data_IF_283774235244
#
_entry.id   IF_283774235244
#
_cell.length_a   1.000
_cell.length_b   1.000
_cell.length_c   1.000
_cell.angle_alpha   90.00
_cell.angle_beta   90.00
_cell.angle_gamma   90.00
#
_symmetry.space_group_name_H-M   'P 1'
#
loop_
_entity.id
_entity.type
_entity.pdbx_description
1 polymer ?
#
# COMPACT_ATOMS: atom_id res chain seq x y z
N UNK A 1 -55.11 59.22 -47.52
CA UNK A 1 -53.96 60.01 -46.88
C UNK A 1 -54.52 60.13 -45.77
N UNK A 2 -53.93 59.20 -44.16
CA UNK A 2 -53.93 59.75 -43.26
C UNK A 2 -54.86 60.70 -42.31
N UNK A 3 -55.69 60.58 -41.24
CA UNK A 3 -55.27 60.04 -40.13
C UNK A 3 -55.75 60.36 -39.30
N UNK A 4 -56.52 60.29 -37.94
CA UNK A 4 -57.42 61.27 -37.28
C UNK A 4 -56.70 61.13 -35.22
N UNK A 5 -55.92 61.66 -34.68
CA UNK A 5 -56.61 62.25 -33.59
C UNK A 5 -56.96 61.21 -32.57
N UNK A 6 -56.06 61.09 -31.39
CA UNK A 6 -56.90 61.12 -30.18
C UNK A 6 -55.97 60.45 -29.46
N UNK A 7 -56.09 61.70 -28.45
CA UNK A 7 -55.47 61.27 -26.79
C UNK A 7 -56.34 60.91 -25.73
N UNK A 8 -56.50 59.77 -25.06
CA UNK A 8 -57.12 59.49 -24.05
C UNK A 8 -56.55 58.92 -22.76
N UNK A 9 -56.80 59.55 -21.58
CA UNK A 9 -56.30 59.14 -20.31
C UNK A 9 -56.59 58.18 -19.68
N UNK A 10 -55.92 57.06 -18.77
CA UNK A 10 -56.24 56.21 -17.70
C UNK A 10 -57.92 55.77 -18.03
N UNK A 11 -57.11 54.65 -17.25
CA UNK A 11 -58.13 54.06 -16.10
C UNK A 11 -57.60 52.37 -15.44
N UNK A 12 -58.81 51.82 -14.52
CA UNK A 12 -58.03 51.42 -13.02
C UNK A 12 -58.30 49.96 -13.08
N UNK A 13 -57.62 48.92 -12.74
CA UNK A 13 -58.23 47.77 -11.13
C UNK A 13 -59.54 46.87 -12.35
N UNK A 14 -58.13 45.27 -12.02
CA UNK A 14 -59.15 44.11 -11.44
C UNK A 14 -59.13 43.12 -12.49
N UNK A 15 -58.74 42.35 -12.25
CA UNK A 15 -58.98 40.68 -12.44
C UNK A 15 -59.13 40.36 -13.88
N UNK A 16 -57.68 39.57 -14.56
CA UNK A 16 -58.56 38.31 -15.37
C UNK A 16 -57.46 37.13 -15.08
N UNK A 17 -57.38 36.28 -14.21
CA UNK A 17 -56.02 35.20 -13.58
C UNK A 17 -55.90 34.47 -15.08
N UNK A 18 -54.43 33.58 -15.27
CA UNK A 18 -54.08 32.49 -15.88
C UNK A 18 -53.30 33.00 -17.10
N UNK A 19 -52.09 32.85 -16.92
CA UNK A 19 -50.89 32.42 -17.62
C UNK A 19 -49.98 32.84 -17.30
N UNK A 20 -49.42 30.96 -16.39
CA UNK A 20 -48.00 30.68 -15.73
C UNK A 20 -47.45 30.42 -17.04
N UNK A 21 -46.52 31.40 -17.12
CA UNK A 21 -45.03 31.06 -18.12
C UNK A 21 -43.91 30.53 -16.93
N UNK A 22 -44.00 29.17 -16.79
CA UNK A 22 -43.37 28.73 -15.58
C UNK A 22 -42.17 28.31 -17.00
N UNK A 23 -41.32 28.87 -16.76
CA UNK A 23 -40.12 28.56 -17.58
C UNK A 23 -39.13 27.66 -16.36
N UNK A 24 -39.56 26.72 -16.97
CA UNK A 24 -39.05 25.31 -16.67
C UNK A 24 -37.51 25.10 -17.09
N UNK A 25 -36.26 25.98 -16.77
CA UNK A 25 -35.00 25.42 -16.88
C UNK A 25 -34.75 24.15 -16.79
N UNK A 26 -35.26 23.12 -17.87
CA UNK A 26 -35.15 21.78 -17.78
C UNK A 26 -33.33 21.89 -17.82
N UNK A 27 -32.66 21.65 -17.04
CA UNK A 27 -31.64 21.59 -16.69
C UNK A 27 -31.73 19.84 -17.13
N UNK A 28 -30.78 19.36 -18.26
CA UNK A 28 -30.54 18.10 -18.09
C UNK A 28 -29.11 17.81 -17.76
N UNK A 29 -29.72 17.82 -16.52
CA UNK A 29 -28.82 16.47 -16.04
C UNK A 29 -28.55 15.56 -16.91
N UNK A 30 -27.45 15.43 -17.95
CA UNK A 30 -27.29 14.23 -18.29
C UNK A 30 -26.67 13.40 -17.45
N UNK A 31 -26.79 12.38 -16.09
CA UNK A 31 -26.75 11.20 -15.59
C UNK A 31 -25.71 10.99 -16.42
N UNK A 32 -24.49 11.33 -16.59
CA UNK A 32 -23.33 10.06 -17.14
C UNK A 32 -23.57 9.29 -16.57
N UNK A 33 -23.83 7.87 -16.76
CA UNK A 33 -23.93 6.57 -16.29
C UNK A 33 -22.61 6.93 -15.61
N UNK A 34 -22.69 6.87 -14.02
CA UNK A 34 -21.49 6.67 -13.31
C UNK A 34 -21.44 4.31 -13.68
N UNK A 35 -20.75 4.42 -14.44
CA UNK A 35 -20.40 2.91 -14.58
C UNK A 35 -20.06 2.51 -12.93
N UNK A 36 -20.55 1.81 -12.53
CA UNK A 36 -20.91 1.29 -11.74
C UNK A 36 -19.39 0.64 -11.06
N UNK A 37 -18.53 1.19 -11.00
CA UNK A 37 -17.00 1.36 -10.19
C UNK A 37 -17.38 0.83 -8.74
N UNK A 38 -16.99 -0.48 -8.94
CA UNK A 38 -16.96 -1.46 -7.23
C UNK A 38 -16.67 -0.38 -6.00
N UNK A 39 -16.61 0.88 -5.86
CA UNK A 39 -16.66 1.56 -4.72
C UNK A 39 -17.95 2.09 -3.83
N UNK A 40 -17.65 1.69 -2.79
CA UNK A 40 -18.88 2.10 -1.53
C UNK A 40 -18.90 3.47 -1.81
N UNK A 41 -17.95 4.80 -2.19
CA UNK A 41 -18.06 5.94 -1.66
C UNK A 41 -16.86 6.62 -2.39
N UNK A 42 -17.23 7.14 -3.87
CA UNK A 42 -16.06 8.22 -4.71
C UNK A 42 -15.65 9.35 -3.74
N UNK A 43 -14.35 9.82 -3.48
CA UNK A 43 -14.07 10.97 -3.27
C UNK A 43 -13.24 11.97 -4.60
N UNK A 44 -13.71 12.96 -4.70
CA UNK A 44 -13.51 13.58 -5.89
C UNK A 44 -13.43 15.05 -5.57
N UNK A 45 -12.12 16.11 -5.79
CA UNK A 45 -12.03 17.62 -5.29
C UNK A 45 -12.87 18.53 -6.34
N UNK A 46 -13.26 18.12 -7.03
CA UNK A 46 -13.53 18.67 -8.10
C UNK A 46 -14.56 18.53 -7.85
N UNK A 47 -15.87 18.01 -7.00
CA UNK A 47 -17.28 17.68 -6.52
C UNK A 47 -17.53 16.78 -7.68
N UNK A 48 -17.33 15.66 -8.20
CA UNK A 48 -17.65 15.03 -9.12
C UNK A 48 -18.05 13.25 -8.33
N UNK A 49 -17.60 13.32 -7.16
CA UNK A 49 -18.02 12.55 -6.14
C UNK A 49 -18.80 12.61 -5.35
N UNK A 50 -19.08 11.24 -4.29
CA UNK A 50 -19.82 11.37 -2.73
C UNK A 50 -19.28 12.56 -2.11
N UNK A 51 -17.94 12.63 -1.98
CA UNK A 51 -17.41 13.86 -1.28
C UNK A 51 -16.45 14.07 -1.84
N UNK A 52 -15.93 15.24 -1.34
CA UNK A 52 -14.23 16.56 -2.10
C UNK A 52 -13.37 15.92 -0.90
N UNK A 53 -13.68 15.44 0.14
CA UNK A 53 -12.55 15.01 1.25
C UNK A 53 -12.57 13.77 1.79
N UNK A 54 -11.50 12.84 1.59
CA UNK A 54 -11.19 11.54 2.11
C UNK A 54 -12.05 11.76 3.71
N UNK A 55 -11.22 13.03 4.48
CA UNK A 55 -12.07 12.24 5.86
C UNK A 55 -13.35 12.44 6.27
N UNK A 56 -14.12 13.14 5.65
CA UNK A 56 -15.78 12.74 5.20
C UNK A 56 -16.29 11.88 4.94
N UNK A 57 -15.43 11.48 4.22
CA UNK A 57 -15.75 10.00 3.14
C UNK A 57 -15.60 8.91 4.48
N UNK A 58 -14.44 8.96 5.39
CA UNK A 58 -14.82 7.76 6.35
C UNK A 58 -15.26 8.59 7.31
N UNK A 59 -15.73 9.11 7.36
CA UNK A 59 -16.82 9.60 8.93
C UNK A 59 -18.10 9.38 8.60
N UNK A 60 -18.37 9.45 6.99
CA UNK A 60 -19.62 8.59 6.55
C UNK A 60 -19.89 7.16 6.73
N UNK A 61 -18.74 6.63 6.89
CA UNK A 61 -19.30 5.15 7.24
C UNK A 61 -19.52 4.46 8.74
N UNK A 62 -20.84 3.66 8.66
CA UNK A 62 -21.30 2.90 9.93
C UNK A 62 -20.05 2.49 10.61
N UNK A 63 -20.28 2.04 12.08
CA UNK A 63 -19.58 1.53 12.85
C UNK A 63 -19.81 0.13 12.88
N UNK A 64 -18.60 -0.94 13.27
CA UNK A 64 -18.81 -2.25 13.22
C UNK A 64 -19.49 -3.05 11.65
N UNK A 65 -18.74 -2.49 10.52
CA UNK A 65 -18.93 -2.67 9.38
C UNK A 65 -18.35 -4.81 9.16
N UNK A 66 -19.16 -5.42 8.93
CA UNK A 66 -18.91 -7.03 8.74
C UNK A 66 -17.87 -6.95 7.33
N UNK A 67 -18.10 -6.08 6.13
CA UNK A 67 -17.80 -6.42 5.14
C UNK A 67 -16.81 -4.98 4.89
N UNK A 68 -15.84 -5.39 3.61
CA UNK A 68 -14.80 -4.23 3.59
C UNK A 68 -15.51 -3.04 2.84
N UNK A 69 -15.60 -1.82 3.00
CA UNK A 69 -15.67 -0.63 2.59
C UNK A 69 -14.35 -0.32 1.68
N UNK A 70 -14.86 0.21 0.35
CA UNK A 70 -13.60 0.72 -0.43
C UNK A 70 -13.99 2.62 -0.77
N UNK A 71 -13.24 3.02 0.08
CA UNK A 71 -13.45 4.78 -0.78
C UNK A 71 -12.21 4.49 -1.82
N UNK A 72 -12.84 5.20 -3.03
CA UNK A 72 -12.34 5.54 -3.91
C UNK A 72 -11.57 6.68 -4.21
N UNK A 73 -10.59 7.18 -4.72
CA UNK A 73 -9.80 8.24 -4.09
C UNK A 73 -9.76 8.87 -5.65
N UNK A 74 -10.45 10.16 -6.47
CA UNK A 74 -10.09 10.60 -7.66
C UNK A 74 -8.71 11.09 -7.54
N UNK A 75 -8.18 11.79 -8.66
CA UNK A 75 -6.42 12.20 -9.11
C UNK A 75 -6.79 13.61 -8.24
N UNK A 76 -5.64 13.69 -7.51
CA UNK A 76 -5.49 15.08 -6.85
C UNK A 76 -4.39 15.13 -5.57
N UNK A 77 -4.30 16.17 -5.27
CA UNK A 77 -3.63 16.55 -3.82
C UNK A 77 -4.20 16.87 -2.99
N UNK A 78 -4.77 16.09 -1.82
CA UNK A 78 -5.91 16.23 -0.78
C UNK A 78 -4.20 16.33 0.49
N UNK A 79 -4.61 17.86 0.77
CA UNK A 79 -4.06 18.48 2.19
C UNK A 79 -4.76 17.81 3.28
N UNK A 80 -4.74 16.75 3.58
CA UNK A 80 -5.25 16.59 5.14
C UNK A 80 -4.88 15.44 6.28
N UNK A 81 -5.06 15.25 6.84
CA UNK A 81 -4.87 14.84 8.21
C UNK A 81 -5.67 13.65 8.47
N UNK A 82 -5.91 12.64 8.27
CA UNK A 82 -6.35 11.50 8.28
C UNK A 82 -6.37 10.78 9.58
N UNK A 83 -7.63 10.78 10.49
CA UNK A 83 -8.46 10.04 11.73
C UNK A 83 -9.07 8.52 11.20
N UNK A 84 -7.88 7.27 11.05
CA UNK A 84 -8.97 6.23 10.82
C UNK A 84 -9.44 5.72 12.12
N UNK A 85 -10.98 5.55 12.36
CA UNK A 85 -11.67 4.68 13.45
C UNK A 85 -12.43 4.13 13.08
N UNK A 86 -12.22 3.24 11.56
CA UNK A 86 -13.57 2.69 11.32
C UNK A 86 -12.53 1.20 10.64
N UNK A 87 -13.30 0.50 11.25
CA UNK A 87 -12.90 -1.23 10.75
C UNK A 87 -13.02 -1.50 9.67
N UNK A 88 -11.97 -2.64 8.65
CA UNK A 88 -12.64 -2.97 7.61
C UNK A 88 -13.30 -2.12 6.47
N UNK A 89 -12.10 -1.20 5.51
CA UNK A 89 -12.03 0.00 5.00
C UNK A 89 -10.98 -0.21 4.15
N UNK A 90 -11.40 -0.09 2.58
CA UNK A 90 -10.01 0.05 1.85
C UNK A 90 -9.75 1.89 1.44
N UNK A 91 -8.65 2.30 2.04
CA UNK A 91 -8.95 3.55 0.68
C UNK A 91 -7.85 3.45 -0.46
N UNK A 92 -8.34 3.48 -1.77
CA UNK A 92 -7.96 3.41 -3.06
C UNK A 92 -7.85 4.62 -3.77
N UNK A 93 -6.56 5.03 -4.34
CA UNK A 93 -6.25 5.93 -5.16
C UNK A 93 -6.50 5.24 -6.80
N UNK A 94 -6.85 6.11 -7.56
CA UNK A 94 -7.72 5.78 -8.85
C UNK A 94 -5.94 5.86 -9.28
N UNK A 95 -4.91 6.31 -9.19
CA UNK A 95 -3.34 6.37 -9.31
C UNK A 95 -2.64 6.65 -8.43
N UNK A 96 -1.79 5.85 -8.43
CA UNK A 96 -0.24 5.75 -6.97
C UNK A 96 0.46 7.20 -6.96
N UNK A 97 0.51 7.65 -8.46
CA UNK A 97 1.36 8.72 -8.50
C UNK A 97 0.54 10.49 -8.48
N UNK A 98 -1.11 10.20 -9.12
CA UNK A 98 -2.15 11.60 -8.99
C UNK A 98 -2.73 11.38 -7.59
N UNK A 99 -2.89 10.86 -6.80
CA UNK A 99 -3.58 10.74 -5.36
C UNK A 99 -2.36 10.76 -4.39
N UNK A 100 -1.95 12.08 -4.26
CA UNK A 100 -1.54 12.73 -2.88
C UNK A 100 -1.88 13.34 -1.61
N UNK A 101 -2.06 12.64 -0.81
CA UNK A 101 -2.59 12.73 0.80
C UNK A 101 -1.16 13.15 1.55
N UNK A 102 -0.85 14.67 1.86
CA UNK A 102 0.47 15.42 2.10
C UNK A 102 -0.43 15.75 3.31
N UNK A 103 0.55 16.25 4.02
CA UNK A 103 0.35 17.11 5.59
C UNK A 103 1.81 17.12 6.57
N UNK A 104 2.31 18.53 6.53
CA UNK A 104 3.60 18.62 7.64
C UNK A 104 3.32 18.36 9.13
N UNK A 105 3.81 17.77 9.20
CA UNK A 105 3.46 17.27 10.92
C UNK A 105 5.07 16.85 11.77
N UNK A 106 5.50 17.51 12.36
CA UNK A 106 6.47 16.70 13.30
C UNK A 106 5.87 16.32 14.71
N UNK A 107 6.37 14.98 14.82
CA UNK A 107 5.65 14.73 16.05
C UNK A 107 5.85 15.69 17.41
N UNK A 108 7.24 16.52 17.49
CA UNK A 108 7.22 17.30 18.58
C UNK A 108 6.43 18.42 18.92
N UNK A 109 6.01 18.90 17.17
CA UNK A 109 5.05 19.84 17.28
C UNK A 109 3.79 19.68 17.81
N UNK A 110 3.14 18.41 17.40
CA UNK A 110 2.17 18.00 17.77
C UNK A 110 1.96 17.75 19.41
N UNK A 111 3.19 16.91 19.69
CA UNK A 111 3.49 16.58 21.05
C UNK A 111 3.39 18.51 22.23
N UNK A 112 3.57 19.46 21.48
CA UNK A 112 3.79 20.43 22.27
C UNK A 112 2.07 20.79 23.31
N UNK A 113 1.14 20.58 22.61
CA UNK A 113 -0.17 20.53 22.63
C UNK A 113 -1.07 19.76 23.04
N UNK A 114 -0.31 18.07 22.86
CA UNK A 114 -1.18 16.85 22.98
C UNK A 114 -0.56 16.36 23.52
N UNK A 115 -0.98 15.44 24.52
CA UNK A 115 -0.83 14.24 25.35
C UNK A 115 -0.44 12.85 24.67
N UNK A 116 -0.70 12.68 23.52
CA UNK A 116 -0.24 11.53 23.02
C UNK A 116 -0.25 11.71 21.30
N UNK A 117 0.40 10.74 21.28
CA UNK A 117 0.80 10.95 19.38
C UNK A 117 -0.23 10.51 18.66
N UNK A 118 -1.75 10.73 18.94
CA UNK A 118 -2.96 10.42 17.94
C UNK A 118 -2.96 11.99 17.04
N UNK A 119 -2.63 11.87 16.06
CA UNK A 119 -2.71 13.22 15.05
C UNK A 119 -1.63 13.55 14.80
N UNK A 120 -0.18 12.75 15.00
CA UNK A 120 1.15 13.11 14.56
C UNK A 120 1.85 12.42 13.57
N UNK A 121 0.89 12.40 12.95
CA UNK A 121 1.09 11.53 10.79
C UNK A 121 -0.11 12.46 9.61
N UNK A 122 0.55 11.94 8.84
CA UNK A 122 -0.67 12.36 8.02
C UNK A 122 -2.15 11.26 8.15
N UNK A 123 -1.74 9.97 8.16
CA UNK A 123 -2.40 9.29 8.40
C UNK A 123 -2.17 8.58 9.75
N UNK A 124 -3.42 8.64 10.95
CA UNK A 124 -3.40 8.82 12.15
C UNK A 124 -4.32 7.12 11.92
N UNK A 125 -3.86 5.58 12.39
CA UNK A 125 -4.68 4.61 12.31
C UNK A 125 -5.09 4.18 13.66
N UNK A 126 -6.21 4.46 14.75
CA UNK A 126 -6.82 4.58 15.78
C UNK A 126 -6.31 3.35 16.59
N UNK A 127 -6.60 3.34 17.86
CA UNK A 127 -6.99 2.33 18.60
C UNK A 127 -7.62 1.53 17.98
N UNK A 128 -7.31 -0.26 18.44
CA UNK A 128 -8.24 -1.20 17.84
C UNK A 128 -8.59 -1.52 16.77
N UNK A 129 -8.17 -0.66 15.62
CA UNK A 129 -8.64 -0.72 14.01
C UNK A 129 -7.84 -1.91 13.94
N UNK A 130 -8.80 -2.13 12.78
CA UNK A 130 -8.32 -3.27 12.44
C UNK A 130 -9.14 -3.83 10.57
N UNK A 131 -8.38 -4.55 9.70
CA UNK A 131 -8.92 -4.80 8.24
C UNK A 131 -8.56 -3.14 7.91
N UNK A 132 -7.74 -2.73 7.81
CA UNK A 132 -7.62 -1.34 6.94
C UNK A 132 -6.44 -1.65 5.93
N UNK A 133 -6.85 -1.01 4.38
CA UNK A 133 -5.84 -0.83 3.48
C UNK A 133 -5.95 0.44 2.51
N UNK A 134 -4.38 0.78 2.47
CA UNK A 134 -4.55 1.73 1.66
C UNK A 134 -3.83 1.13 0.31
N UNK A 135 -4.50 1.47 -0.83
CA UNK A 135 -3.68 1.12 -2.36
C UNK A 135 -3.79 2.35 -3.08
N UNK A 136 -2.75 1.77 -3.93
CA UNK A 136 -2.69 2.86 -5.14
C UNK A 136 -2.87 4.40 -5.18
N UNK A 137 -2.13 4.78 -4.06
CA UNK A 137 -2.05 5.91 -3.84
C UNK A 137 -0.94 6.51 -3.23
N UNK A 138 -0.36 8.30 -3.15
CA UNK A 138 0.75 8.67 -2.22
C UNK A 138 0.57 9.08 -0.97
N UNK A 139 1.23 8.87 0.22
CA UNK A 139 1.47 9.51 1.52
C UNK A 139 2.46 10.16 1.69
N UNK A 140 2.41 11.87 1.55
CA UNK A 140 3.60 12.37 1.91
C UNK A 140 3.54 12.97 3.27
N UNK A 141 3.99 12.82 4.68
CA UNK A 141 4.74 14.34 5.16
C UNK A 141 6.09 14.76 4.84
N UNK A 142 5.33 16.17 4.77
CA UNK A 142 6.46 16.60 3.36
C UNK A 142 6.81 18.24 4.62
N UNK A 143 7.06 18.24 5.80
CA UNK A 143 7.14 18.77 7.08
C UNK A 143 8.92 19.58 6.54
N UNK A 144 10.01 18.32 6.41
CA UNK A 144 11.45 18.65 6.05
C UNK A 144 11.62 19.75 4.64
N UNK A 145 10.91 19.47 3.98
CA UNK A 145 11.02 20.30 2.64
C UNK A 145 10.56 21.49 2.74
N UNK A 146 9.38 22.19 3.72
CA UNK A 146 9.08 23.29 4.27
C UNK A 146 8.80 23.96 5.13
N UNK A 147 10.32 23.44 6.08
CA UNK A 147 11.11 24.18 7.10
C UNK A 147 12.31 23.61 7.49
N UNK A 148 12.81 22.58 6.66
CA UNK A 148 14.39 22.31 7.10
C UNK A 148 14.45 21.41 7.93
N UNK A 149 13.45 20.85 8.71
CA UNK A 149 13.98 19.88 9.80
C UNK A 149 13.38 18.51 9.95
N UNK A 150 14.30 17.68 9.85
CA UNK A 150 14.15 15.89 9.95
C UNK A 150 13.81 15.37 10.37
N UNK A 151 13.66 15.72 11.88
CA UNK A 151 12.83 14.96 13.30
C UNK A 151 12.14 14.34 12.55
N UNK A 152 11.38 13.03 13.48
CA UNK A 152 10.15 12.48 13.56
C UNK A 152 8.92 13.15 13.13
N UNK A 153 9.01 13.06 11.57
CA UNK A 153 7.66 13.20 10.85
C UNK A 153 6.80 11.82 10.40
N UNK A 154 6.31 11.17 10.79
CA UNK A 154 4.87 10.21 10.19
C UNK A 154 4.78 10.22 9.39
N UNK A 155 4.47 9.63 8.15
CA UNK A 155 3.67 9.39 6.74
C UNK A 155 2.43 8.58 7.67
N UNK A 156 2.63 7.30 8.20
CA UNK A 156 1.68 6.53 8.76
C UNK A 156 1.80 5.96 10.01
N UNK A 157 1.05 6.57 11.00
CA UNK A 157 1.30 6.10 12.47
C UNK A 157 0.13 5.42 13.19
N UNK A 158 0.05 3.36 13.97
CA UNK A 158 -0.35 3.00 14.15
C UNK A 158 -1.03 3.20 15.40
N UNK A 159 -2.25 2.86 16.21
CA UNK A 159 -2.37 2.57 17.54
C UNK A 159 -2.21 2.20 18.19
N UNK A 160 -2.38 1.33 19.23
CA UNK A 160 -2.86 0.47 20.00
C UNK A 160 -3.47 -0.89 19.71
N UNK A 161 -3.58 -1.86 19.73
CA UNK A 161 -3.94 -3.24 19.40
C UNK A 161 -4.52 -2.97 17.78
N UNK A 162 -4.02 -1.99 17.03
CA UNK A 162 -4.02 -1.90 15.60
C UNK A 162 -3.47 -3.16 14.71
N UNK A 163 -4.06 -4.09 14.05
CA UNK A 163 -3.63 -5.47 13.29
C UNK A 163 -4.07 -4.93 12.35
N UNK A 164 -3.84 -6.54 10.98
CA UNK A 164 -4.32 -6.47 9.59
C UNK A 164 -4.20 -5.18 8.76
N UNK A 165 -3.17 -4.41 9.26
CA UNK A 165 -2.95 -3.07 8.26
C UNK A 165 -2.34 -3.16 6.72
N UNK A 166 -3.07 -3.28 5.76
CA UNK A 166 -2.32 -3.84 4.46
C UNK A 166 -2.00 -1.82 3.89
N UNK A 167 -0.64 -2.02 3.24
CA UNK A 167 -0.84 -1.20 2.14
C UNK A 167 0.34 -1.79 0.88
N UNK A 168 -0.70 -1.32 -0.32
CA UNK A 168 -0.29 -1.89 -1.45
C UNK A 168 -0.15 -1.20 -2.95
N UNK A 169 1.12 -1.46 -3.77
CA UNK A 169 1.18 -0.29 -4.61
C UNK A 169 1.21 1.15 -4.50
N UNK A 170 1.90 1.55 -3.08
CA UNK A 170 1.61 2.96 -2.51
C UNK A 170 3.22 3.18 -2.45
N UNK A 171 3.18 4.78 -2.61
CA UNK A 171 4.13 5.72 -2.15
C UNK A 171 4.06 6.08 -0.61
N UNK A 172 5.16 5.48 0.40
CA UNK A 172 4.99 6.38 1.52
C UNK A 172 5.85 6.61 1.79
N UNK A 173 6.02 8.09 2.03
CA UNK A 173 7.17 8.87 1.59
C UNK A 173 6.92 10.09 3.78
N UNK A 174 8.40 10.04 3.93
CA UNK A 174 8.32 11.64 5.16
C UNK A 174 9.75 11.95 4.70
N UNK A 175 9.56 13.83 4.87
CA UNK A 175 11.06 13.97 4.43
C UNK A 175 12.37 14.15 6.39
N UNK A 176 11.49 13.08 6.90
CA UNK A 176 12.14 12.56 8.17
C UNK A 176 12.13 11.48 8.86
N UNK A 177 12.42 11.26 10.43
CA UNK A 177 12.27 9.93 10.96
C UNK A 177 11.38 9.43 10.82
N UNK A 178 10.86 7.83 11.10
CA UNK A 178 9.75 6.97 11.49
C UNK A 178 8.51 7.32 10.07
N UNK A 179 8.79 7.40 9.47
CA UNK A 179 7.81 7.21 7.71
C UNK A 179 6.86 6.46 8.18
N UNK A 180 6.89 5.38 8.35
CA UNK A 180 6.08 4.32 8.71
C UNK A 180 5.91 3.53 9.66
N UNK A 181 5.18 3.88 10.74
CA UNK A 181 5.42 3.53 12.43
C UNK A 181 4.34 2.86 12.73
N UNK A 182 3.80 1.58 12.64
CA UNK A 182 2.90 1.00 13.45
C UNK A 182 2.78 0.50 14.44
N UNK A 183 2.28 1.09 15.58
CA UNK A 183 2.81 0.60 17.07
C UNK A 183 1.99 -0.08 17.87
N UNK A 184 1.79 -1.58 17.28
CA UNK A 184 1.47 -2.71 17.75
C UNK A 184 2.54 -3.86 18.13
N UNK A 185 3.06 -3.70 19.11
CA UNK A 185 3.73 -4.64 19.35
C UNK A 185 3.20 -6.23 20.00
N UNK A 186 1.69 -6.03 20.46
CA UNK A 186 1.29 -6.98 21.23
C UNK A 186 0.85 -8.11 20.53
N UNK A 187 0.02 -7.50 19.55
CA UNK A 187 -0.89 -8.37 18.17
C UNK A 187 -0.88 -7.74 16.84
N UNK A 188 0.00 -7.17 16.95
CA UNK A 188 0.07 -6.22 15.43
C UNK A 188 0.68 -7.08 14.29
N UNK A 189 -0.28 -7.05 12.93
CA UNK A 189 0.01 -7.96 11.73
C UNK A 189 0.26 -7.07 10.68
N UNK A 190 1.01 -6.77 10.20
CA UNK A 190 1.17 -5.62 9.17
C UNK A 190 1.59 -6.36 7.80
N UNK A 191 1.31 -6.09 6.42
CA UNK A 191 1.45 -6.41 4.99
C UNK A 191 1.50 -5.66 4.22
N UNK A 192 2.66 -5.07 3.71
CA UNK A 192 3.36 -4.22 2.38
C UNK A 192 3.59 -5.17 0.99
N UNK A 193 3.23 -4.54 0.24
CA UNK A 193 3.36 -5.00 -0.94
C UNK A 193 3.49 -3.74 -2.31
N UNK A 194 4.35 -4.06 -2.97
CA UNK A 194 4.43 -3.28 -4.24
C UNK A 194 4.82 -1.81 -4.15
N UNK A 195 5.37 -1.34 -2.40
CA UNK A 195 5.59 -0.17 -2.35
C UNK A 195 6.91 0.37 -2.38
N UNK A 196 6.60 1.69 -2.22
CA UNK A 196 7.91 2.53 -2.65
C UNK A 196 8.22 3.51 -0.76
N UNK A 197 9.45 2.93 0.05
CA UNK A 197 9.54 3.89 1.17
C UNK A 197 10.16 4.56 0.91
N UNK A 198 10.07 5.75 1.51
CA UNK A 198 11.33 6.75 1.92
C UNK A 198 11.34 7.80 2.94
N UNK A 199 12.59 7.54 3.73
CA UNK A 199 13.06 8.57 4.78
C UNK A 199 13.86 8.44 5.40
N UNK A 200 14.24 9.33 6.51
CA UNK A 200 15.57 9.36 7.10
C UNK A 200 15.68 8.46 7.90
N UNK A 201 15.71 8.76 9.75
CA UNK A 201 15.95 7.44 10.92
C UNK A 201 14.89 6.55 10.99
N UNK A 202 15.13 5.09 11.18
CA UNK A 202 13.95 3.79 11.27
C UNK A 202 12.67 4.18 10.57
N UNK A 203 13.09 4.69 9.36
CA UNK A 203 12.03 5.26 8.40
C UNK A 203 10.57 4.04 8.42
N UNK A 204 11.17 2.69 8.40
CA UNK A 204 10.29 1.52 8.22
C UNK A 204 10.21 0.82 9.44
N UNK A 205 9.20 1.22 10.46
CA UNK A 205 9.37 0.73 12.04
C UNK A 205 8.56 -0.46 12.77
N UNK A 206 7.84 -1.10 11.77
CA UNK A 206 6.80 -1.92 12.61
C UNK A 206 7.09 -2.65 14.22
N UNK A 207 5.85 -2.76 14.51
CA UNK A 207 5.79 -3.70 16.28
C UNK A 207 5.02 -4.90 15.73
N UNK A 208 5.22 -5.71 16.30
CA UNK A 208 4.83 -6.94 16.43
C UNK A 208 5.26 -7.84 15.11
N UNK A 209 3.91 -8.26 14.04
CA UNK A 209 4.50 -9.06 12.87
C UNK A 209 4.62 -8.29 11.60
N UNK A 210 5.34 -8.59 10.21
CA UNK A 210 4.98 -7.53 9.55
C UNK A 210 5.89 -8.59 8.46
N UNK A 211 4.95 -8.32 7.24
CA UNK A 211 5.63 -9.07 5.86
C UNK A 211 5.84 -7.71 5.13
N UNK A 212 7.13 -7.61 4.56
CA UNK A 212 7.61 -6.93 3.54
C UNK A 212 7.74 -7.27 2.17
N UNK A 213 6.81 -6.88 1.05
CA UNK A 213 7.17 -8.10 -0.22
C UNK A 213 7.31 -7.13 -1.81
N UNK A 214 8.34 -7.15 -2.98
CA UNK A 214 8.56 -6.59 -3.82
C UNK A 214 8.44 -4.62 -4.04
N UNK A 215 9.04 -4.56 -2.55
CA UNK A 215 9.34 -2.77 -2.44
C UNK A 215 10.03 -2.40 -2.56
N UNK A 216 10.38 -1.08 -2.60
CA UNK A 216 11.77 -0.68 -2.82
C UNK A 216 11.92 0.42 -1.42
N UNK A 217 13.16 0.58 -1.19
CA UNK A 217 13.33 1.84 -0.18
C UNK A 217 14.15 2.43 -0.21
N UNK A 218 14.24 3.63 0.08
CA UNK A 218 15.41 4.96 -0.17
C UNK A 218 15.54 6.16 1.10
N UNK A 219 16.63 5.27 2.02
CA UNK A 219 17.47 5.85 2.52
C UNK A 219 18.15 7.73 2.74
N UNK A 220 17.66 8.97 3.41
CA UNK A 220 17.87 9.90 2.98
C UNK A 220 19.12 9.89 4.17
N UNK A 221 19.26 9.30 5.19
CA UNK A 221 20.51 9.27 6.69
C UNK A 221 21.00 8.41 6.49
N UNK A 222 22.53 8.40 7.73
CA UNK A 222 23.75 7.66 7.71
C UNK A 222 23.32 6.96 8.92
N UNK A 223 21.77 6.51 9.92
CA UNK A 223 21.25 6.30 11.02
C UNK A 223 20.92 4.94 10.57
N UNK A 224 19.72 4.51 10.16
CA UNK A 224 19.37 3.18 10.21
C UNK A 224 18.28 3.49 9.16
N UNK A 225 18.03 2.40 7.94
CA UNK A 225 16.63 2.71 7.39
C UNK A 225 15.22 1.81 8.15
N UNK A 226 15.29 0.51 8.42
CA UNK A 226 14.50 -0.48 8.72
C UNK A 226 14.68 -0.44 10.39
N UNK A 227 13.78 -0.92 11.36
CA UNK A 227 13.74 -0.80 13.19
C UNK A 227 12.89 -2.03 12.91
N UNK A 228 12.52 -2.80 14.09
CA UNK A 228 11.54 -3.82 14.32
C UNK A 228 11.51 -3.40 15.96
N UNK A 229 10.29 -3.99 16.93
CA UNK A 229 9.76 -4.01 18.07
C UNK A 229 9.31 -5.14 17.94
N UNK A 230 10.15 -6.28 18.47
CA UNK A 230 9.33 -8.09 18.58
C UNK A 230 9.10 -8.67 19.97
N UNK A 231 9.33 -7.19 21.25
CA UNK A 231 9.86 -7.51 22.72
C UNK A 231 8.39 -8.20 23.00
N UNK A 232 7.23 -8.38 22.22
CA UNK A 232 6.16 -8.59 23.24
C UNK A 232 6.05 -9.96 22.85
N UNK A 233 6.50 -10.87 21.67
CA UNK A 233 6.36 -12.35 21.51
C UNK A 233 7.48 -12.46 20.58
N UNK A 234 8.26 -13.85 21.36
CA UNK A 234 9.30 -14.47 20.71
C UNK A 234 9.19 -14.60 19.27
N UNK A 235 7.99 -15.15 18.69
CA UNK A 235 7.85 -15.59 17.14
C UNK A 235 7.35 -14.09 16.28
N UNK A 236 7.42 -12.70 16.85
CA UNK A 236 6.88 -11.76 16.18
C UNK A 236 8.50 -11.36 15.48
N UNK A 237 8.51 -11.15 13.81
CA UNK A 237 8.85 -10.93 13.18
C UNK A 237 8.49 -9.77 12.21
N UNK A 238 9.58 -9.40 11.53
CA UNK A 238 10.27 -8.79 10.19
C UNK A 238 10.58 -8.81 9.15
N UNK A 239 9.91 -9.66 8.24
CA UNK A 239 9.90 -10.10 7.00
C UNK A 239 10.29 -9.40 6.07
N UNK A 240 10.89 -9.27 5.09
CA UNK A 240 10.92 -8.42 4.00
C UNK A 240 11.46 -9.35 2.78
N UNK A 241 11.05 -9.69 1.62
CA UNK A 241 11.27 -10.26 0.54
C UNK A 241 11.01 -9.30 -0.80
N UNK A 242 12.23 -10.14 -1.67
CA UNK A 242 12.35 -9.54 -3.14
C UNK A 242 12.55 -7.94 -3.33
N UNK A 243 12.90 -7.41 -2.66
CA UNK A 243 13.01 -5.91 -2.24
C UNK A 243 14.12 -5.56 -2.39
N UNK A 244 14.17 -4.18 -2.93
CA UNK A 244 15.55 -3.04 -3.12
C UNK A 244 15.80 -1.98 -2.07
N UNK A 245 17.05 -2.10 -1.49
CA UNK A 245 17.31 -0.68 -0.58
C UNK A 245 18.53 0.34 -1.62
N UNK A 246 17.84 1.17 -1.29
CA UNK A 246 18.73 2.09 -1.80
C UNK A 246 18.71 3.17 -0.70
N UNK A 247 19.49 4.40 -1.59
CA UNK A 247 19.64 5.91 -0.18
C UNK A 247 20.96 6.07 -0.73
N UNK A 248 21.07 7.45 0.30
CA UNK A 248 22.44 8.12 -0.10
C UNK A 248 23.67 7.43 0.28
N UNK A 249 24.90 7.65 -0.11
CA UNK A 249 26.16 6.72 0.24
C UNK A 249 26.51 6.60 1.31
N UNK A 250 27.07 5.17 1.51
CA UNK A 250 27.01 4.65 2.86
C UNK A 250 25.52 4.74 3.60
N UNK A 251 24.19 4.88 2.98
CA UNK A 251 23.12 4.49 3.87
C UNK A 251 23.39 3.10 4.64
N UNK A 252 22.72 3.16 5.88
CA UNK A 252 22.49 1.80 6.18
C UNK A 252 21.42 0.78 6.89
N UNK A 253 21.31 -0.47 6.80
CA UNK A 253 20.29 -1.12 6.57
C UNK A 253 19.33 -1.01 7.72
N UNK A 254 19.81 -1.25 9.08
CA UNK A 254 18.80 -0.64 10.01
C UNK A 254 19.32 -1.27 11.79
N UNK A 255 18.51 -1.34 12.94
CA UNK A 255 18.57 -1.05 13.82
C UNK A 255 17.62 -1.64 15.16
N UNK A 256 17.88 -1.98 15.77
CA UNK A 256 16.68 -2.34 17.04
C UNK A 256 16.98 -1.46 18.42
N UNK A 257 15.88 -1.48 19.06
CA UNK A 257 16.37 -0.86 20.56
C UNK A 257 15.35 -1.88 21.46
N UNK A 258 14.87 -2.98 21.25
CA UNK A 258 13.95 -3.70 21.73
C UNK A 258 14.34 -5.02 21.29
N UNK A 259 14.26 -6.40 22.17
CA UNK A 259 14.25 -7.27 21.65
C UNK A 259 13.48 -7.37 20.04
N UNK A 260 14.27 -8.03 18.88
CA UNK A 260 13.76 -8.05 17.39
C UNK A 260 14.05 -9.18 16.93
N UNK A 261 13.46 -9.35 15.49
CA UNK A 261 13.55 -10.63 14.71
C UNK A 261 13.59 -9.97 13.12
N UNK A 262 14.70 -9.96 12.22
CA UNK A 262 14.90 -9.64 11.14
C UNK A 262 14.87 -10.60 9.97
N UNK A 263 14.44 -10.91 9.33
CA UNK A 263 13.95 -11.71 7.84
C UNK A 263 14.28 -11.01 6.70
N UNK A 264 15.57 -11.28 5.54
CA UNK A 264 15.49 -10.94 4.57
C UNK A 264 15.84 -11.77 3.27
N UNK A 265 15.10 -12.01 2.60
CA UNK A 265 15.14 -13.35 1.72
C UNK A 265 15.24 -12.06 0.35
N UNK A 266 15.93 -12.86 -0.99
CA UNK A 266 15.87 -12.23 -1.94
C UNK A 266 16.00 -10.82 -2.30
N UNK A 267 16.52 -10.14 -0.96
CA UNK A 267 16.53 -8.76 -1.35
C UNK A 267 18.40 -8.26 -2.22
N UNK A 268 18.38 -7.53 -2.46
CA UNK A 268 19.03 -6.39 -3.42
C UNK A 268 18.96 -4.95 -2.54
N UNK A 269 20.60 -4.81 -2.59
CA UNK A 269 21.48 -3.31 -2.05
C UNK A 269 21.97 -2.42 -3.28
N UNK A 270 21.70 -1.58 -2.93
CA UNK A 270 22.74 -1.01 -4.06
C UNK A 270 24.16 -1.04 -3.81
N UNK A 271 24.77 -0.04 -4.65
CA UNK A 271 26.40 0.10 -4.25
C UNK A 271 26.14 1.29 -3.09
N UNK A 272 25.56 1.60 -2.62
CA UNK A 272 25.46 2.97 -2.34
C UNK A 272 25.54 2.01 -0.30
N UNK A 273 25.24 1.20 -0.56
CA UNK A 273 25.48 0.61 0.78
C UNK A 273 26.30 0.36 1.96
N UNK A 274 26.19 0.14 3.16
CA UNK A 274 27.25 0.84 4.25
C UNK A 274 27.69 -0.74 4.39
N UNK A 275 28.61 -1.26 4.53
CA UNK A 275 29.29 -2.16 5.46
C UNK A 275 28.79 -1.71 6.77
N UNK A 276 28.05 -2.21 6.93
CA UNK A 276 27.01 -2.27 8.22
C UNK A 276 25.90 -2.88 8.63
N UNK A 277 25.98 -3.70 9.66
CA UNK A 277 24.61 -4.88 9.67
C UNK A 277 23.57 -4.40 10.99
N UNK A 278 22.62 -5.10 10.63
CA UNK A 278 21.45 -5.08 11.45
C UNK A 278 22.18 -4.78 12.71
N UNK A 279 22.11 -3.96 13.74
CA UNK A 279 23.03 -3.77 15.15
C UNK A 279 21.58 -3.51 16.37
N UNK A 280 22.42 -3.54 17.68
CA UNK A 280 21.27 -3.13 18.80
C UNK A 280 21.81 -1.60 18.70
N UNK A 281 20.83 -0.37 18.85
CA UNK A 281 21.10 1.17 18.51
C UNK A 281 22.00 1.35 19.91
N UNK A 282 22.30 0.49 20.70
CA UNK A 282 23.06 0.60 21.93
C UNK A 282 23.71 -0.13 22.36
N UNK A 283 25.39 -0.34 22.52
CA UNK A 283 25.57 -1.77 23.07
C UNK A 283 25.55 -2.39 24.40
N UNK A 284 25.15 -1.67 25.03
CA UNK A 284 24.45 -2.07 26.42
C UNK A 284 23.25 -2.65 26.78
N UNK A 285 22.87 -2.65 25.21
CA UNK A 285 21.18 -3.15 25.50
C UNK A 285 21.54 -4.73 25.35
N UNK A 286 20.30 -5.57 26.22
CA UNK A 286 20.56 -6.84 26.34
C UNK A 286 18.96 -7.40 26.33
N UNK A 287 19.14 -8.28 25.35
CA UNK A 287 17.91 -8.65 24.72
C UNK A 287 17.67 -10.48 25.15
N UNK A 288 16.30 -10.84 25.87
CA UNK A 288 15.44 -11.77 26.34
C UNK A 288 16.21 -12.96 25.53
N UNK A 289 15.87 -12.90 24.10
CA UNK A 289 16.39 -13.71 22.89
C UNK A 289 17.55 -13.39 22.22
N UNK A 290 18.52 -12.81 22.93
CA UNK A 290 19.46 -12.64 21.54
C UNK A 290 19.38 -12.14 20.28
N UNK A 291 20.23 -11.82 19.71
CA UNK A 291 20.07 -11.52 18.15
C UNK A 291 19.62 -12.58 17.16
N UNK A 292 18.95 -11.95 16.76
CA UNK A 292 17.94 -13.09 15.32
C UNK A 292 17.85 -11.89 13.94
N UNK A 293 18.93 -12.01 13.11
CA UNK A 293 19.03 -11.49 11.99
C UNK A 293 19.47 -12.28 10.87
N UNK A 294 18.38 -12.86 9.99
CA UNK A 294 18.34 -13.86 8.82
C UNK A 294 18.27 -13.61 7.83
N UNK A 295 19.26 -13.95 6.69
CA UNK A 295 19.33 -13.79 5.28
C UNK A 295 19.47 -15.02 4.43
N UNK A 296 18.67 -14.57 3.41
CA UNK A 296 18.71 -15.66 2.16
C UNK A 296 18.99 -14.94 1.21
N UNK A 297 19.91 -15.14 -0.03
CA UNK A 297 19.79 -15.15 -1.81
C UNK A 297 20.21 -13.58 -1.68
N UNK A 298 20.77 -12.76 -0.72
CA UNK A 298 20.60 -11.34 -0.39
C UNK A 298 21.94 -11.12 -1.06
N UNK A 299 22.14 -9.80 -2.02
CA UNK A 299 23.34 -9.48 -2.98
C UNK A 299 22.92 -8.14 -3.21
N UNK A 300 24.14 -7.23 -3.38
CA UNK A 300 24.71 -5.88 -3.90
C UNK A 300 24.88 -5.97 -5.11
N UNK A 301 24.44 -4.80 -5.51
CA UNK A 301 24.88 -4.08 -6.57
C UNK A 301 26.96 -3.53 -6.32
N UNK A 302 27.30 -4.84 -7.02
CA UNK A 302 28.55 -4.93 -6.60
C UNK A 302 29.29 -6.48 -5.80
N UNK A 303 30.23 -6.49 -5.29
CA UNK A 303 30.98 -7.28 -4.18
C UNK A 303 29.54 -7.49 -2.82
N UNK A 304 29.37 -8.65 -2.50
CA UNK A 304 29.07 -8.83 -1.35
C UNK A 304 29.17 -8.64 -0.49
N UNK A 305 28.60 -8.70 1.05
CA UNK A 305 29.39 -8.03 2.39
C UNK A 305 29.16 -9.36 3.13
N UNK A 306 30.19 -9.65 4.04
CA UNK A 306 30.18 -11.35 4.78
C UNK A 306 28.75 -11.62 5.72
N UNK A 307 28.30 -10.26 6.11
CA UNK A 307 27.70 -10.12 7.44
C UNK A 307 25.88 -11.02 7.09
N UNK A 308 25.61 -10.68 5.71
CA UNK A 308 24.36 -11.32 4.84
C UNK A 308 24.73 -12.56 4.15
N UNK A 309 25.77 -13.26 4.48
CA UNK A 309 25.81 -14.57 4.20
C UNK A 309 24.35 -15.27 4.27
N UNK A 310 24.03 -16.28 3.63
CA UNK A 310 22.76 -17.07 3.98
C UNK A 310 23.01 -18.07 5.44
N UNK A 311 22.21 -17.66 6.28
CA UNK A 311 21.89 -18.12 7.34
C UNK A 311 20.19 -18.83 8.23
N UNK A 312 19.36 -18.70 7.52
CA UNK A 312 18.14 -19.54 7.31
C UNK A 312 17.89 -20.89 8.33
N UNK A 313 18.90 -21.32 8.32
CA UNK A 313 19.38 -22.53 9.04
C UNK A 313 19.83 -22.30 10.49
N UNK A 314 20.16 -21.54 10.92
CA UNK A 314 20.06 -21.34 12.18
C UNK A 314 18.84 -20.13 12.71
N UNK A 315 17.66 -20.11 11.95
CA UNK A 315 16.68 -19.26 12.53
C UNK A 315 15.94 -20.29 13.68
N UNK A 316 15.50 -19.06 14.46
CA UNK A 316 14.52 -19.29 15.16
C UNK A 316 13.34 -20.16 14.73
N UNK A 317 12.77 -21.42 14.84
CA UNK A 317 11.71 -22.40 14.53
C UNK A 317 12.41 -22.81 13.40
N UNK A 318 13.02 -22.85 12.77
CA UNK A 318 14.36 -23.14 11.37
C UNK A 318 13.02 -23.59 10.23
N UNK A 319 12.96 -22.63 9.67
CA UNK A 319 11.71 -22.67 8.25
C UNK A 319 12.91 -23.92 7.57
N UNK A 320 11.84 -24.69 6.96
CA UNK A 320 12.55 -26.36 5.80
C UNK A 320 13.76 -25.51 5.21
N UNK A 321 13.30 -24.42 4.63
CA UNK A 321 13.64 -23.74 3.19
C UNK A 321 12.85 -22.33 3.03
N UNK A 322 13.72 -22.13 2.16
CA UNK A 322 13.01 -20.39 2.04
C UNK A 322 11.79 -19.90 1.28
N UNK A 323 11.12 -21.20 0.85
CA UNK A 323 9.70 -21.04 0.12
C UNK A 323 8.75 -21.43 1.21
N UNK A 324 8.99 -21.62 2.45
CA UNK A 324 8.35 -22.18 3.60
C UNK A 324 7.93 -20.40 4.20
N UNK A 325 8.64 -19.15 4.16
CA UNK A 325 8.68 -17.92 4.31
C UNK A 325 7.67 -16.89 3.85
N UNK A 326 7.05 -17.65 4.24
CA UNK A 326 5.49 -16.64 3.56
C UNK A 326 4.94 -15.48 4.24
N UNK A 327 3.85 -15.12 3.62
CA UNK A 327 2.96 -14.12 4.59
C UNK A 327 2.22 -14.89 6.03
N UNK A 328 1.51 -15.58 5.29
CA UNK A 328 0.95 -17.03 6.17
C UNK A 328 1.63 -17.20 7.24
N UNK A 329 3.06 -18.00 7.00
CA UNK A 329 4.21 -18.56 8.08
C UNK A 329 4.57 -16.89 8.92
N UNK A 330 4.90 -15.76 8.40
CA UNK A 330 5.19 -14.84 8.88
C UNK A 330 4.28 -14.38 10.08
N UNK A 331 2.68 -14.23 9.77
CA UNK A 331 1.81 -14.03 11.08
C UNK A 331 1.66 -15.87 11.83
N UNK A 332 2.45 -16.43 12.12
CA UNK A 332 1.98 -17.81 12.76
C UNK A 332 0.70 -18.48 12.61
N UNK A 333 0.51 -18.42 11.01
CA UNK A 333 -0.82 -19.11 10.69
C UNK A 333 -2.20 -18.34 10.63
N UNK A 334 -2.06 -17.14 11.40
CA UNK A 334 -3.25 -16.65 11.91
C UNK A 334 -3.96 -15.63 11.05
N UNK A 335 -3.33 -15.24 9.48
CA UNK A 335 -3.61 -14.26 8.83
C UNK A 335 -3.11 -14.62 7.25
N UNK A 336 -3.53 -14.64 6.59
CA UNK A 336 -3.07 -14.75 4.96
C UNK A 336 -3.54 -13.86 4.26
N UNK A 337 -3.15 -12.70 3.71
CA UNK A 337 -3.71 -11.59 3.46
C UNK A 337 -3.35 -12.04 1.47
N UNK A 338 -2.06 -12.43 1.27
CA UNK A 338 -1.86 -13.12 -0.18
C UNK A 338 -3.14 -14.58 -0.52
N UNK A 339 -3.78 -14.75 0.41
CA UNK A 339 -5.37 -15.69 -0.26
C UNK A 339 -6.42 -14.65 -0.36
N UNK A 340 -6.66 -13.86 0.80
CA UNK A 340 -7.77 -13.26 1.35
C UNK A 340 -8.30 -12.01 0.69
N UNK A 341 -6.77 -11.04 0.01
CA UNK A 341 -7.38 -10.05 0.47
C UNK A 341 -8.15 -9.22 -0.75
N UNK A 342 -8.95 -8.07 -0.64
CA UNK A 342 -9.64 -7.95 -1.46
C UNK A 342 -9.04 -7.29 -2.77
N UNK A 343 -9.52 -7.68 -4.04
CA UNK A 343 -9.20 -7.05 -5.52
C UNK A 343 -9.47 -5.47 -5.74
N UNK A 344 -8.75 -4.74 -4.59
CA UNK A 344 -8.88 -3.18 -4.89
C UNK A 344 -8.44 -2.41 -5.87
N UNK A 345 -7.11 -2.68 -6.54
CA UNK A 345 -6.38 -2.01 -7.37
C UNK A 345 -7.06 -2.61 -9.02
N UNK A 346 -6.80 -1.77 -9.75
CA UNK A 346 -7.64 -1.74 -11.02
C UNK A 346 -7.30 -3.26 -12.35
N UNK A 347 -5.56 -3.58 -11.94
CA UNK A 347 -5.16 -4.50 -11.89
C UNK A 347 -4.55 -5.43 -11.68
N UNK A 348 -4.29 -6.89 -12.22
CA UNK A 348 -3.91 -7.81 -11.10
C UNK A 348 -2.48 -7.31 -10.60
N UNK A 349 -2.31 -8.46 -9.46
CA UNK A 349 -1.36 -8.24 -8.53
C UNK A 349 -1.03 -9.13 -7.65
N UNK A 350 0.43 -8.88 -6.94
CA UNK A 350 0.66 -10.21 -6.47
C UNK A 350 0.76 -11.54 -7.11
N UNK A 351 1.93 -11.55 -8.17
CA UNK A 351 1.51 -12.86 -8.40
C UNK A 351 2.33 -13.55 -7.68
N UNK A 352 1.89 -15.07 -7.91
CA UNK A 352 2.74 -16.19 -7.25
C UNK A 352 3.01 -17.56 -8.79
N UNK A 353 3.76 -17.84 -9.34
CA UNK A 353 5.44 -17.76 -8.65
C UNK A 353 5.74 -15.75 -8.63
N UNK A 354 6.31 -15.28 -8.04
CA UNK A 354 6.64 -13.79 -7.67
C UNK A 354 7.90 -13.33 -8.67
N UNK A 355 6.97 -12.72 -9.30
CA UNK A 355 7.99 -11.42 -10.33
C UNK A 355 9.49 -11.67 -10.09
N UNK A 356 10.24 -11.76 -11.03
CA UNK A 356 11.79 -12.42 -11.05
C UNK A 356 12.47 -12.67 -9.83
N UNK A 357 11.35 -14.22 -9.52
CA UNK A 357 11.54 -15.96 -8.44
C UNK A 357 12.99 -16.53 -9.33
N UNK A 358 14.03 -16.91 -8.72
CA UNK A 358 14.87 -18.08 -9.59
C UNK A 358 14.57 -18.93 -8.66
N UNK A 359 15.29 -20.02 -9.81
CA UNK A 359 15.68 -21.46 -9.14
C UNK A 359 13.77 -22.14 -8.49
N UNK A 360 13.06 -22.06 -8.80
CA UNK A 360 11.58 -22.62 -8.69
C UNK A 360 11.17 -23.96 -9.11
N UNK A 361 11.42 -24.92 -8.50
CA UNK A 361 11.45 -26.49 -8.59
C UNK A 361 10.07 -26.50 -9.59
N UNK A 362 10.70 -27.05 -10.74
CA UNK A 362 9.22 -27.23 -11.53
C UNK A 362 8.12 -27.80 -11.66
N UNK A 363 8.36 -28.68 -10.73
CA UNK A 363 7.21 -29.74 -10.04
C UNK A 363 6.24 -28.74 -8.89
N UNK A 364 7.05 -27.83 -8.42
CA UNK A 364 6.16 -27.04 -7.25
C UNK A 364 5.32 -25.56 -8.16
N UNK A 365 5.35 -25.62 -9.43
CA UNK A 365 4.49 -24.87 -10.22
C UNK A 365 3.64 -25.54 -10.70
N UNK A 366 2.71 -25.56 -10.92
CA UNK A 366 1.16 -26.02 -11.39
C UNK A 366 0.58 -25.06 -11.65
N UNK A 367 0.37 -24.20 -10.83
CA UNK A 367 -0.86 -23.13 -11.10
C UNK A 367 0.16 -21.58 -10.99
N UNK A 368 -0.62 -20.39 -11.90
CA UNK A 368 -0.23 -19.52 -11.52
C UNK A 368 -1.57 -18.87 -11.37
N UNK A 369 -1.46 -18.35 -9.93
CA UNK A 369 -1.89 -17.16 -9.19
C UNK A 369 -1.91 -15.32 -8.99
N UNK A 370 -3.22 -14.96 -8.83
CA UNK A 370 -2.77 -13.49 -8.54
C UNK A 370 -3.96 -12.91 -7.82
N UNK A 371 -3.78 -12.12 -7.31
CA UNK A 371 -4.83 -11.36 -6.82
C UNK A 371 -5.42 -10.27 -7.82
N UNK A 372 -6.74 -10.32 -7.53
CA UNK A 372 -7.65 -10.26 -8.82
C UNK A 372 -7.81 -8.38 -8.92
N UNK A 373 -7.99 -8.04 -9.81
CA UNK A 373 -8.59 -6.90 -10.20
C UNK A 373 -9.76 -5.64 -9.45
N UNK A 374 -10.20 -4.82 -9.42
CA UNK A 374 -11.09 -4.37 -8.99
C UNK A 374 -11.97 -4.04 -10.52
N UNK A 375 -13.18 -4.51 -10.07
CA UNK A 375 -14.53 -4.57 -11.28
C UNK A 375 -14.34 -5.93 -12.43
N UNK A 376 -13.11 -6.59 -11.93
CA UNK A 376 -12.66 -8.30 -13.05
C UNK A 376 -13.88 -8.66 -13.35
N UNK A 377 -14.18 -9.19 -14.92
CA UNK A 377 -15.07 -10.17 -14.61
C UNK A 377 -14.45 -11.11 -15.27
N UNK A 378 -13.31 -11.06 -15.63
CA UNK A 378 -12.22 -12.37 -16.63
C UNK A 378 -11.11 -11.53 -16.30
N UNK A 379 -9.98 -12.69 -16.91
CA UNK A 379 -8.59 -12.57 -16.75
C UNK A 379 -7.78 -12.95 -18.01
N UNK A 380 -7.65 -12.26 -19.18
CA UNK A 380 -6.98 -12.87 -20.12
C UNK A 380 -5.29 -13.01 -19.91
N UNK A 381 -4.92 -14.25 -19.61
CA UNK A 381 -4.08 -14.82 -19.55
C UNK A 381 -3.03 -15.17 -20.29
N UNK A 382 -1.27 -14.26 -20.24
CA UNK A 382 -1.03 -14.73 -21.13
C UNK A 382 0.47 -15.82 -20.75
N UNK A 383 1.21 -16.67 -21.26
CA UNK A 383 2.22 -17.50 -20.94
C UNK A 383 2.68 -18.32 -21.79
N UNK A 384 4.21 -18.25 -21.34
CA UNK A 384 5.32 -18.76 -22.16
C UNK A 384 6.69 -18.28 -21.96
N UNK A 385 8.09 -19.11 -22.43
CA UNK A 385 9.17 -18.78 -22.85
C UNK A 385 9.70 -17.80 -23.54
N UNK A 386 8.70 -16.70 -24.36
CA UNK A 386 8.95 -15.82 -24.77
C UNK A 386 8.20 -14.37 -24.52
N UNK A 387 8.89 -13.60 -24.64
CA UNK A 387 9.09 -12.05 -24.19
C UNK A 387 8.55 -11.25 -25.60
N UNK A 388 7.09 -10.22 -25.43
CA UNK A 388 6.01 -10.62 -24.72
C UNK A 388 5.64 -11.77 -24.55
N UNK A 389 4.62 -12.65 -23.52
CA UNK A 389 4.55 -13.95 -23.72
C UNK A 389 2.92 -13.91 -24.76
N UNK A 390 2.69 -15.00 -25.50
CA UNK A 390 1.64 -15.21 -25.86
C UNK A 390 0.02 -15.37 -25.36
N UNK A 391 -1.34 -14.96 -25.91
CA UNK A 391 -1.87 -14.89 -24.80
C UNK A 391 -2.37 -16.71 -25.31
N UNK A 392 -2.98 -17.10 -24.13
CA UNK A 392 -3.34 -18.34 -23.41
C UNK A 392 -4.40 -19.03 -23.18
N UNK A 393 -5.47 -17.97 -22.43
CA UNK A 393 -6.56 -18.38 -21.83
C UNK A 393 -7.35 -16.67 -21.30
N UNK A 394 -8.78 -17.02 -21.13
CA UNK A 394 -9.67 -16.57 -20.75
C UNK A 394 -10.24 -17.11 -19.37
N UNK A 395 -9.80 -16.49 -18.05
CA UNK A 395 -9.90 -16.93 -16.79
C UNK A 395 -11.13 -16.18 -16.03
N UNK A 396 -11.95 -16.86 -15.44
CA UNK A 396 -13.42 -16.43 -14.17
C UNK A 396 -12.35 -16.25 -13.29
N UNK A 397 -11.39 -17.19 -12.80
CA UNK A 397 -11.03 -17.08 -11.72
C UNK A 397 -9.90 -16.91 -11.51
N UNK A 398 -9.00 -16.15 -10.18
CA UNK A 398 -7.40 -15.61 -10.21
C UNK A 398 -6.51 -17.10 -10.20
N UNK A 399 -6.79 -17.82 -10.95
CA UNK A 399 -5.52 -19.11 -11.15
C UNK A 399 -5.36 -19.38 -12.84
N UNK A 400 -4.73 -19.48 -13.19
CA UNK A 400 -4.64 -20.86 -14.29
C UNK A 400 -3.99 -21.62 -14.06
N UNK A 401 -4.12 -23.09 -14.44
CA UNK A 401 -2.89 -24.03 -14.38
C UNK A 401 -2.31 -24.44 -15.46
N UNK A 402 -0.54 -24.92 -15.16
CA UNK A 402 0.36 -24.60 -16.39
C UNK A 402 0.45 -25.95 -16.69
N UNK A 403 0.34 -26.25 -17.80
CA UNK A 403 0.93 -27.96 -18.44
C UNK A 403 2.07 -28.11 -18.26
N UNK A 404 2.90 -28.24 -17.50
CA UNK A 404 4.08 -28.49 -16.40
C UNK A 404 5.02 -27.16 -17.36
N UNK A 405 5.65 -26.79 -16.37
CA UNK A 405 7.18 -25.93 -16.60
C UNK A 405 8.66 -26.56 -16.91
N UNK A 406 9.03 -26.50 -18.16
CA UNK A 406 10.17 -26.91 -18.22
C UNK A 406 11.79 -26.88 -17.05
N UNK A 407 12.60 -28.02 -17.12
CA UNK A 407 13.50 -27.35 -15.91
C UNK A 407 14.36 -26.15 -16.65
N UNK A 408 15.24 -25.81 -16.21
CA UNK A 408 16.16 -24.62 -16.69
C UNK A 408 15.72 -23.50 -17.36
N UNK A 409 14.27 -23.12 -17.83
CA UNK A 409 13.90 -22.36 -18.24
C UNK A 409 13.47 -21.21 -18.10
N UNK A 410 13.39 -20.14 -18.72
CA UNK A 410 12.70 -19.03 -17.80
C UNK A 410 11.32 -18.62 -19.22
N UNK A 411 10.37 -18.41 -17.80
CA UNK A 411 8.64 -17.97 -18.47
C UNK A 411 8.74 -16.46 -18.09
N UNK A 412 7.55 -16.31 -18.84
CA UNK A 412 7.06 -15.00 -19.07
C UNK A 412 5.59 -15.13 -19.02
N UNK A 413 4.74 -14.31 -18.40
CA UNK A 413 3.58 -14.15 -17.81
C UNK A 413 2.82 -12.85 -17.60
N UNK A 414 1.54 -13.12 -18.31
CA UNK A 414 0.99 -11.37 -17.72
C UNK A 414 -0.57 -11.96 -17.46
N UNK A 415 -1.48 -10.98 -17.38
CA UNK A 415 -2.91 -10.95 -16.44
C UNK A 415 -3.43 -9.77 -17.22
N UNK A 416 -4.38 -9.47 -18.19
CA UNK A 416 -4.81 -8.07 -18.55
C UNK A 416 -6.10 -8.61 -17.75
N UNK A 417 -6.88 -7.21 -16.82
CA UNK A 417 -8.17 -7.47 -16.35
C UNK A 417 -9.02 -7.19 -16.93
N UNK A 418 -9.91 -7.82 -17.22
CA UNK A 418 -11.34 -7.48 -18.41
C UNK A 418 -12.20 -6.81 -17.51
N UNK A 419 -13.16 -5.93 -17.39
CA UNK A 419 -14.13 -5.27 -16.63
C UNK A 419 -15.31 -5.01 -17.91
N UNK A 420 -16.19 -4.70 -17.84
CA UNK A 420 -17.77 -4.20 -18.57
C UNK A 420 -16.96 -3.59 -19.42
N UNK A 421 -16.41 -2.50 -19.53
CA UNK A 421 -16.17 -1.16 -20.38
C UNK A 421 -14.54 -1.17 -21.03
N UNK A 422 -13.49 -2.10 -20.63
CA UNK A 422 -12.62 -2.17 -20.88
C UNK A 422 -11.82 -3.29 -20.59
N UNK A 423 -10.23 -3.25 -21.23
CA UNK A 423 -9.75 -4.38 -20.81
C UNK A 423 -8.06 -3.57 -20.39
N UNK A 424 -7.82 -4.27 -18.87
CA UNK A 424 -6.33 -2.91 -18.55
C UNK A 424 -5.57 -4.00 -18.55
N UNK A 425 -4.30 -3.88 -19.49
CA UNK A 425 -3.02 -4.62 -19.45
C UNK A 425 -1.93 -4.53 -18.49
N UNK A 426 -1.77 -5.77 -17.99
CA UNK A 426 -1.38 -5.86 -17.01
C UNK A 426 0.20 -5.62 -16.90
N UNK A 427 1.26 -5.91 -16.01
CA UNK A 427 2.56 -5.83 -16.35
C UNK A 427 2.93 -7.37 -16.31
N UNK A 428 4.22 -7.48 -17.18
CA UNK A 428 5.12 -8.45 -17.44
C UNK A 428 5.80 -9.16 -16.24
N UNK A 429 5.34 -10.17 -15.95
CA UNK A 429 5.60 -10.69 -14.99
C UNK A 429 7.17 -11.76 -15.16
N UNK A 430 7.73 -12.48 -14.84
CA UNK A 430 9.11 -13.45 -15.28
C UNK A 430 9.30 -14.13 -13.78
N UNK A 431 9.62 -15.67 -14.18
CA UNK A 431 10.56 -16.62 -13.29
C UNK A 431 11.37 -17.52 -13.56
N UNK A 432 12.39 -17.77 -13.33
CA UNK A 432 13.17 -19.12 -13.89
C UNK A 432 12.88 -20.56 -13.18
N UNK A 433 12.49 -21.80 -13.75
CA UNK A 433 12.67 -23.00 -13.10
C UNK A 433 14.39 -23.08 -12.87
N UNK A 434 14.58 -23.83 -11.76
CA UNK A 434 15.54 -24.62 -11.57
C UNK A 434 15.28 -25.89 -12.41
N UNK A 435 16.93 -26.81 -12.24
CA UNK A 435 17.31 -28.18 -12.95
C UNK A 435 16.00 -28.91 -12.08
#
# INVERSE_FOLDING_TARGET
MMIKVFYIRSLNWRSFKYILLFICYIVFFSSTNAETERADIIVAKDGTGNFASIQSALDSIPDNTSRTWIILVRSGIYNEKLYITKNNVAIVGENRDSVLIVYPELRRNWRQTHENDWGSAVVNIGNNVHDFMLANLTIYNNYGTLYGDHDHQFAIRGGGNCTRIITVNCKIMADGGDTMSLWNASSGMYYHANCFFTGWVDFVCPRGWCYITDCRFYGYNLTASIWHDGSSDSTSKLVIRNSYFDGVKNFPLGRHHKDAQFYLLDCTFSENMADRPIKPAFDTLKFRWGERYYYYNCHREGEDFDWYADNLTSAYGSPVNESEVTAYWTFEGKWDPERNMPAVLPFASIPTPRNNSKNITPHAIDTLRWIGGRNALSYNVYFGNVNPPPFVSNEKQTKYQVNKVTPDTHYYWRIDVVTDSDTLKGDIWEFFTGA
#
